data_IF_482642101485
#
_entry.id   IF_482642101485
#
_cell.length_a   1.000
_cell.length_b   1.000
_cell.length_c   1.000
_cell.angle_alpha   90.00
_cell.angle_beta   90.00
_cell.angle_gamma   90.00
#
_symmetry.space_group_name_H-M   'P 1'
#
loop_
_entity.id
_entity.type
_entity.pdbx_description
1 polymer ?
#
# COMPACT_ATOMS: atom_id res chain seq x y z
N UNK A 1 7.32 -9.80 10.02
CA UNK A 1 7.01 -9.73 8.71
C UNK A 1 7.30 -8.13 8.25
N UNK A 2 8.19 -8.62 7.29
CA UNK A 2 8.53 -7.34 6.88
C UNK A 2 7.61 -6.78 5.83
N UNK A 3 7.60 -5.27 5.69
CA UNK A 3 7.04 -4.34 5.14
C UNK A 3 6.50 -4.83 3.68
N UNK A 4 7.10 -5.06 2.88
CA UNK A 4 6.44 -5.91 1.73
C UNK A 4 5.36 -6.54 1.96
N UNK A 5 5.52 -7.57 2.62
CA UNK A 5 4.49 -8.43 3.01
C UNK A 5 3.07 -8.01 2.95
N UNK A 6 3.26 -6.34 3.73
CA UNK A 6 1.91 -5.93 3.75
C UNK A 6 1.16 -5.44 2.37
N UNK A 7 2.21 -5.14 1.26
CA UNK A 7 2.24 -4.82 -0.32
C UNK A 7 0.88 -5.90 -1.31
N UNK A 8 1.67 -6.88 -0.24
CA UNK A 8 0.74 -8.37 -1.55
C UNK A 8 -0.48 -8.51 -1.81
N UNK A 9 -1.32 -7.87 -0.24
CA UNK A 9 -2.88 -7.82 -1.24
C UNK A 9 -2.93 -6.86 -2.39
N UNK A 10 -2.73 -5.60 -2.33
CA UNK A 10 -2.40 -4.86 -3.10
C UNK A 10 -1.53 -4.99 -4.75
N UNK A 11 -0.66 -5.80 -4.65
CA UNK A 11 -0.17 -6.44 -5.86
C UNK A 11 -0.79 -7.34 -6.42
N UNK A 12 -1.97 -8.20 -5.29
CA UNK A 12 -2.46 -9.33 -5.98
C UNK A 12 -3.92 -8.75 -6.26
N UNK A 13 -4.59 -7.64 -6.01
CA UNK A 13 -5.49 -6.70 -6.49
C UNK A 13 -5.06 -6.13 -8.15
N UNK A 14 -4.18 -5.99 -7.85
CA UNK A 14 -3.31 -5.19 -9.20
C UNK A 14 -3.14 -5.87 -10.40
N UNK A 15 -2.86 -7.30 -9.86
CA UNK A 15 -2.63 -8.38 -11.14
C UNK A 15 -3.73 -8.92 -11.53
N UNK A 16 -4.96 -9.18 -10.55
CA UNK A 16 -6.12 -9.80 -11.10
C UNK A 16 -6.85 -9.40 -11.62
N UNK A 17 -7.04 -7.65 -11.28
CA UNK A 17 -7.65 -6.35 -11.65
C UNK A 17 -7.32 -6.58 -13.38
N UNK A 18 -6.12 -6.49 -13.85
CA UNK A 18 -6.02 -7.01 -15.21
C UNK A 18 -6.22 -7.89 -16.14
N UNK A 19 -6.51 -8.85 -15.34
CA UNK A 19 -6.68 -10.16 -16.66
C UNK A 19 -8.27 -11.10 -16.11
N UNK A 20 -8.92 -10.17 -15.37
CA UNK A 20 -10.18 -10.68 -14.43
C UNK A 20 -11.27 -9.67 -13.61
N UNK A 21 -12.43 -9.88 -13.67
CA UNK A 21 -13.03 -9.20 -12.64
C UNK A 21 -12.61 -8.70 -11.50
N UNK A 22 -13.48 -7.52 -11.11
CA UNK A 22 -13.06 -6.67 -9.93
C UNK A 22 -13.69 -7.37 -8.74
N UNK A 23 -15.01 -8.57 -9.19
CA UNK A 23 -15.25 -9.47 -8.21
C UNK A 23 -13.81 -10.27 -7.69
N UNK A 24 -13.42 -11.30 -8.67
CA UNK A 24 -12.22 -12.26 -8.22
C UNK A 24 -11.12 -11.25 -7.40
N UNK A 25 -10.72 -10.46 -8.43
CA UNK A 25 -9.23 -9.23 -7.57
C UNK A 25 -9.86 -9.06 -5.72
N UNK A 26 -11.48 -8.62 -6.10
CA UNK A 26 -11.67 -7.95 -4.68
C UNK A 26 -11.35 -8.92 -3.58
N UNK A 27 -12.14 -10.42 -4.09
CA UNK A 27 -12.45 -11.20 -2.79
C UNK A 27 -11.22 -11.80 -2.44
N UNK A 28 -9.93 -12.08 -3.51
CA UNK A 28 -8.79 -12.34 -3.38
C UNK A 28 -7.80 -11.68 -2.62
N UNK A 29 -8.17 -10.30 -2.88
CA UNK A 29 -7.28 -9.18 -2.18
C UNK A 29 -7.82 -9.10 -0.82
N UNK A 30 -9.10 -9.59 -0.46
CA UNK A 30 -9.52 -9.44 0.77
C UNK A 30 -9.32 -10.28 1.71
N UNK A 31 -9.48 -11.87 1.23
CA UNK A 31 -8.76 -13.18 1.62
C UNK A 31 -7.46 -12.62 1.67
N UNK A 32 -6.31 -12.50 1.24
CA UNK A 32 -5.11 -11.92 1.95
C UNK A 32 -4.95 -10.91 2.75
N UNK A 33 -5.23 -10.11 2.82
CA UNK A 33 -5.82 -9.17 3.60
C UNK A 33 -6.01 -9.23 5.42
N UNK A 34 -7.10 -10.34 5.18
CA UNK A 34 -7.81 -10.80 6.26
C UNK A 34 -6.44 -11.66 6.93
N UNK A 35 -6.26 -12.67 6.26
CA UNK A 35 -4.89 -13.43 6.56
C UNK A 35 -3.87 -13.25 7.20
N UNK A 36 -3.18 -11.91 6.83
CA UNK A 36 -2.27 -11.28 6.94
C UNK A 36 -2.82 -10.17 8.48
N UNK A 37 -4.02 -10.12 8.46
CA UNK A 37 -4.17 -8.54 9.29
C UNK A 37 -4.44 -9.73 11.09
N UNK A 38 -4.67 -10.62 10.53
CA UNK A 38 -5.18 -11.76 11.84
C UNK A 38 -3.87 -12.74 12.16
N UNK A 39 -2.83 -12.64 11.51
CA UNK A 39 -1.54 -13.26 12.01
C UNK A 39 -1.18 -11.80 12.85
N UNK A 40 -1.22 -10.79 12.52
CA UNK A 40 -0.96 -9.51 12.79
C UNK A 40 -1.42 -8.92 14.42
N UNK A 41 -2.95 -9.15 14.16
CA UNK A 41 -3.71 -9.00 15.71
C UNK A 41 -3.54 -9.94 16.65
N UNK A 42 -3.02 -11.48 16.18
CA UNK A 42 -2.78 -12.58 17.12
C UNK A 42 -1.59 -12.70 17.60
N UNK A 43 -0.53 -11.90 17.67
CA UNK A 43 0.65 -11.23 17.91
C UNK A 43 0.56 -10.22 18.39
N UNK A 44 -0.53 -9.68 18.80
CA UNK A 44 -0.75 -8.76 19.49
C UNK A 44 -0.24 -7.15 19.38
N UNK A 45 0.13 -6.94 17.76
CA UNK A 45 0.72 -6.18 17.04
C UNK A 45 0.27 -5.29 15.84
N UNK A 46 -1.62 -5.20 15.97
CA UNK A 46 -2.18 -4.59 14.84
C UNK A 46 -1.53 -3.96 14.56
N UNK A 47 -1.23 -3.06 12.73
CA UNK A 47 -0.62 -2.59 11.90
C UNK A 47 -1.65 -1.56 11.32
N UNK A 48 -1.59 -0.52 10.94
CA UNK A 48 -2.23 0.21 10.47
C UNK A 48 -3.57 -0.28 8.74
N UNK A 49 -1.57 -0.23 8.00
CA UNK A 49 -1.31 -0.90 6.89
C UNK A 49 -2.50 -1.97 6.71
N UNK A 50 -2.49 -3.39 7.39
CA UNK A 50 -3.02 -4.27 7.51
C UNK A 50 -4.63 -4.15 7.78
N UNK A 51 -5.49 -3.28 8.58
CA UNK A 51 -6.74 -2.98 8.72
C UNK A 51 -7.02 -2.28 8.02
N UNK A 52 -6.50 -0.93 7.59
CA UNK A 52 -6.74 -0.53 6.06
C UNK A 52 -7.07 -1.63 5.16
N UNK A 53 -5.90 -2.21 4.93
CA UNK A 53 -5.80 -2.68 3.47
C UNK A 53 -7.16 -3.43 3.23
N UNK A 54 -7.62 -4.61 4.56
CA UNK A 54 -9.05 -4.94 4.98
C UNK A 54 -9.90 -4.37 4.92
N UNK A 55 -10.21 -3.34 5.35
CA UNK A 55 -11.19 -2.08 5.22
C UNK A 55 -11.48 -2.14 3.50
N UNK A 56 -10.54 -1.42 3.10
CA UNK A 56 -10.47 -1.32 1.36
C UNK A 56 -10.72 -2.23 0.77
N UNK A 57 -10.16 -3.78 0.75
CA UNK A 57 -10.56 -4.69 0.24
C UNK A 57 -12.52 -4.89 0.65
N UNK A 58 -12.64 -5.20 1.73
CA UNK A 58 -13.83 -5.39 1.80
C UNK A 58 -15.14 -4.03 0.75
N UNK A 59 -14.71 -2.79 0.84
CA UNK A 59 -15.30 -1.55 0.73
C UNK A 59 -15.01 -1.91 -0.75
N UNK A 60 -14.18 -2.44 -1.62
CA UNK A 60 -14.40 -3.23 -3.03
C UNK A 60 -15.19 -4.24 -3.26
N UNK A 61 -14.91 -5.23 -2.39
CA UNK A 61 -15.80 -6.00 -2.41
C UNK A 61 -17.35 -5.94 -2.46
N UNK A 62 -17.97 -4.87 -1.46
CA UNK A 62 -19.20 -4.34 -1.27
C UNK A 62 -19.66 -3.97 -2.67
N UNK A 63 -18.75 -3.20 -3.11
CA UNK A 63 -19.40 -2.56 -4.37
C UNK A 63 -18.99 -3.59 -5.75
N UNK A 64 -18.01 -4.50 -5.67
CA UNK A 64 -17.92 -5.66 -6.91
C UNK A 64 -19.46 -6.63 -6.56
N UNK A 65 -20.25 -6.59 -5.82
CA UNK A 65 -21.62 -7.63 -5.66
C UNK A 65 -22.36 -7.05 -5.42
N UNK A 66 -22.46 -5.62 -4.85
CA UNK A 66 -23.61 -4.70 -5.02
C UNK A 66 -24.34 -3.65 -5.69
N UNK A 67 -23.07 -3.04 -6.53
CA UNK A 67 -22.94 -2.15 -7.57
C UNK A 67 -23.41 -2.57 -9.20
N UNK A 68 -24.55 -1.51 -9.25
CA UNK A 68 -25.06 -1.64 -10.78
C UNK A 68 -23.89 -1.81 -11.37
N UNK A 69 -24.16 -2.12 -13.03
CA UNK A 69 -22.90 -2.43 -14.17
C UNK A 69 -22.53 -1.20 -14.23
N UNK A 70 -22.84 0.27 -14.07
CA UNK A 70 -22.17 1.01 -14.77
C UNK A 70 -21.10 1.87 -13.81
N UNK A 71 -21.32 1.25 -12.32
CA UNK A 71 -20.64 1.99 -11.43
C UNK A 71 -19.38 1.19 -11.02
N UNK A 72 -19.58 -0.35 -11.29
CA UNK A 72 -19.05 -1.61 -11.20
C UNK A 72 -18.10 -1.51 -12.17
N UNK A 73 -18.21 -1.11 -13.96
CA UNK A 73 -17.41 -0.83 -14.34
C UNK A 73 -16.42 -0.07 -14.74
N UNK A 74 -17.17 1.23 -14.11
CA UNK A 74 -15.90 3.09 -13.27
C UNK A 74 -15.01 2.43 -12.59
N UNK A 75 -15.91 1.45 -11.36
CA UNK A 75 -14.88 0.86 -10.32
C UNK A 75 -13.95 0.74 -10.54
N UNK A 76 -13.99 -0.43 -11.71
CA UNK A 76 -13.49 -1.40 -12.12
C UNK A 76 -11.98 -0.79 -12.90
N UNK A 77 -12.54 -0.12 -13.89
CA UNK A 77 -11.57 0.76 -14.69
C UNK A 77 -10.37 1.86 -13.93
N UNK A 78 -11.19 2.42 -12.69
CA UNK A 78 -10.46 2.88 -11.66
C UNK A 78 -9.32 2.02 -10.86
N UNK A 79 -9.71 0.87 -10.69
CA UNK A 79 -9.56 0.46 -9.29
C UNK A 79 -8.48 0.40 -8.42
N UNK A 80 -7.13 0.67 -9.76
CA UNK A 80 -6.00 0.75 -8.89
C UNK A 80 -5.28 1.98 -8.82
N UNK A 81 -6.30 3.23 -9.16
CA UNK A 81 -5.95 4.79 -8.63
C UNK A 81 -6.72 4.91 -7.55
N UNK A 82 -8.40 4.12 -7.39
CA UNK A 82 -8.56 4.15 -5.70
C UNK A 82 -8.06 3.41 -5.30
N UNK A 83 -7.13 2.40 -5.36
CA UNK A 83 -6.58 1.70 -4.32
C UNK A 83 -5.05 2.54 -4.03
N UNK A 84 -4.59 3.07 -4.79
CA UNK A 84 -3.40 3.85 -4.51
C UNK A 84 -3.77 5.29 -3.64
N UNK A 85 -4.90 5.59 -3.91
CA UNK A 85 -5.55 6.59 -3.20
C UNK A 85 -5.74 6.06 -1.63
N UNK A 86 -6.24 5.25 -1.26
CA UNK A 86 -6.83 4.21 -0.39
C UNK A 86 -5.07 4.27 0.43
N UNK A 87 -4.40 3.76 -0.48
CA UNK A 87 -2.83 3.72 0.78
C UNK A 87 -2.05 5.23 0.77
N UNK A 88 -2.74 6.00 -0.65
CA UNK A 88 -1.74 7.05 0.43
C UNK A 88 -2.32 7.99 1.69
N UNK A 89 -4.09 7.76 1.62
CA UNK A 89 -4.57 8.43 2.72
C UNK A 89 -4.48 7.18 3.95
N UNK A 90 -4.29 5.69 3.74
CA UNK A 90 -3.39 5.08 4.85
C UNK A 90 -2.18 5.43 5.57
N UNK A 91 -1.12 5.89 4.46
CA UNK A 91 0.38 6.29 5.18
C UNK A 91 -0.51 7.60 5.57
N UNK A 92 -0.46 8.48 5.08
CA UNK A 92 -0.93 10.39 5.72
C UNK A 92 -1.84 9.91 7.24
N UNK A 93 -2.58 9.35 7.18
CA UNK A 93 -3.70 9.27 8.37
C UNK A 93 -2.36 8.69 9.36
N UNK A 94 -1.65 7.72 9.19
CA UNK A 94 -0.66 7.35 10.16
C UNK A 94 -0.13 7.95 10.76
N UNK A 95 0.33 9.05 10.15
CA UNK A 95 1.15 10.42 10.85
C UNK A 95 0.04 11.15 12.08
N UNK A 96 -0.93 10.56 12.32
CA UNK A 96 -1.90 11.51 13.23
C UNK A 96 -1.35 10.31 14.46
N UNK A 97 -1.25 9.24 14.32
CA UNK A 97 -0.63 8.15 15.79
C UNK A 97 0.38 7.43 15.51
N UNK A 98 0.93 6.44 14.67
CA UNK A 98 1.99 5.58 14.52
C UNK A 98 2.47 5.75 13.41
N UNK A 99 3.22 6.69 12.53
CA UNK A 99 3.61 6.02 11.24
C UNK A 99 3.54 4.67 10.76
N UNK A 100 3.09 4.58 9.81
CA UNK A 100 2.88 2.84 9.44
C UNK A 100 4.47 2.25 9.27
N UNK A 101 5.23 2.96 8.99
CA UNK A 101 6.48 2.41 8.34
C UNK A 101 7.31 2.02 9.86
N UNK A 102 6.80 2.84 10.58
CA UNK A 102 7.28 2.49 12.15
C UNK A 102 6.78 1.44 12.69
N UNK A 103 5.57 0.83 12.30
CA UNK A 103 5.11 -0.32 13.03
C UNK A 103 5.56 -1.54 12.49
N UNK A 104 6.43 -1.61 10.89
CA UNK A 104 7.45 -2.41 10.78
C UNK A 104 8.92 -2.33 11.00
N UNK A 105 9.55 -1.27 11.40
CA UNK A 105 10.64 -0.60 11.45
C UNK A 105 10.93 -1.68 13.07
N UNK A 106 9.88 -1.38 14.18
CA UNK A 106 9.79 -2.17 15.62
C UNK A 106 10.16 -3.66 15.16
N UNK A 107 10.16 -4.45 14.07
CA UNK A 107 10.24 -5.60 13.94
C UNK A 107 12.38 -5.85 13.54
N UNK A 108 12.81 -4.97 13.22
CA UNK A 108 14.00 -5.24 12.49
C UNK A 108 15.04 -4.18 13.53
N UNK A 109 14.22 -3.54 14.34
CA UNK A 109 15.45 -2.75 15.40
C UNK A 109 15.53 -3.16 16.81
N UNK A 110 16.30 -2.70 17.14
CA UNK A 110 16.48 -3.11 18.82
C UNK A 110 15.58 -2.48 19.69
N UNK A 111 15.03 -2.60 20.38
CA UNK A 111 13.89 -2.29 21.25
C UNK A 111 14.17 -0.67 22.03
N UNK A 112 15.76 -1.01 22.22
CA UNK A 112 16.60 0.47 22.90
C UNK A 112 16.41 1.46 22.68
N UNK A 113 16.32 1.58 21.33
CA UNK A 113 16.23 2.86 19.95
C UNK A 113 14.68 3.24 19.78
N UNK A 114 13.52 2.41 20.26
CA UNK A 114 12.42 2.69 19.86
C UNK A 114 11.97 4.21 20.28
N UNK A 115 12.20 4.50 21.45
CA UNK A 115 12.13 5.83 22.05
C UNK A 115 12.69 6.72 21.51
N UNK A 116 14.01 6.62 20.30
CA UNK A 116 14.86 7.84 20.46
C UNK A 116 14.14 8.51 19.45
N UNK A 117 14.30 9.98 19.29
CA UNK A 117 13.89 11.38 18.26
C UNK A 117 14.40 10.62 17.14
N UNK A 118 15.54 10.17 16.82
CA UNK A 118 16.06 10.37 15.49
C UNK A 118 15.39 8.66 14.41
N UNK A 119 14.76 7.42 15.57
CA UNK A 119 14.12 6.34 15.03
C UNK A 119 12.40 6.98 14.42
N UNK A 120 11.69 8.47 15.01
CA UNK A 120 10.48 8.59 15.15
C UNK A 120 10.64 9.61 13.89
N UNK A 121 11.78 10.36 13.78
CA UNK A 121 12.07 11.19 12.80
C UNK A 121 12.27 10.33 11.43
N UNK A 122 12.73 9.28 11.29
CA UNK A 122 13.14 8.88 9.97
C UNK A 122 11.84 8.13 9.71
N UNK A 123 11.18 7.38 10.50
CA UNK A 123 10.14 6.73 10.08
C UNK A 123 9.11 7.86 9.83
N UNK A 124 8.75 8.33 10.64
CA UNK A 124 7.65 9.82 9.84
C UNK A 124 8.73 10.24 8.59
N UNK A 125 9.50 10.32 8.20
CA UNK A 125 10.30 10.76 6.49
C UNK A 125 9.90 9.87 6.00
N UNK A 126 10.09 8.55 6.27
CA UNK A 126 10.08 7.11 5.27
C UNK A 126 8.19 7.22 5.09
N UNK A 127 7.53 7.27 5.97
CA UNK A 127 6.01 7.28 5.41
C UNK A 127 5.22 8.33 4.70
N UNK A 128 5.75 9.60 5.43
CA UNK A 128 5.82 10.92 3.94
C UNK A 128 6.09 10.61 2.32
N UNK A 129 7.16 10.13 2.71
CA UNK A 129 7.98 9.65 1.21
C UNK A 129 6.95 8.26 0.85
N UNK A 130 6.76 7.61 1.26
CA UNK A 130 5.73 6.52 0.59
C UNK A 130 4.20 6.92 0.43
N UNK A 131 3.42 7.85 1.40
CA UNK A 131 2.57 8.84 1.06
C UNK A 131 2.61 9.46 -0.55
N UNK A 132 3.64 10.04 -0.38
CA UNK A 132 3.86 10.75 -1.47
C UNK A 132 4.14 9.62 -2.67
N UNK A 133 4.44 8.97 -2.64
CA UNK A 133 4.63 7.83 -3.95
C UNK A 133 3.31 7.45 -4.50
N UNK A 134 2.81 7.20 -3.27
CA UNK A 134 1.31 6.74 -3.81
C UNK A 134 0.22 7.78 -4.10
N UNK A 135 0.45 8.84 -4.23
CA UNK A 135 -0.43 9.82 -4.27
C UNK A 135 -0.11 10.09 -5.70
N UNK A 136 1.56 10.03 -6.12
CA UNK A 136 2.03 10.52 -7.43
C UNK A 136 1.40 8.85 -8.45
N UNK A 137 1.12 7.81 -7.88
CA UNK A 137 0.64 6.44 -8.68
C UNK A 137 -0.86 6.82 -8.94
N UNK A 138 -1.62 7.83 -8.37
CA UNK A 138 -2.68 8.08 -8.65
C UNK A 138 -2.93 8.98 -10.23
N UNK A 139 -2.62 9.69 -10.31
CA UNK A 139 -2.83 10.64 -11.47
C UNK A 139 -2.47 9.43 -12.56
N UNK A 140 -0.99 8.99 -12.77
CA UNK A 140 -0.58 7.89 -13.31
C UNK A 140 -1.96 6.39 -13.51
N UNK A 141 -2.49 6.18 -12.51
CA UNK A 141 -3.42 5.14 -12.78
C UNK A 141 -4.63 5.96 -13.25
N UNK A 142 -5.00 7.07 -12.93
CA UNK A 142 -6.23 7.70 -13.46
C UNK A 142 -6.29 7.34 -15.07
N UNK A 143 -4.72 8.46 -15.59
CA UNK A 143 -4.54 8.73 -16.98
C UNK A 143 -4.31 6.81 -17.66
N UNK A 144 -4.01 6.11 -17.14
CA UNK A 144 -4.40 5.07 -17.67
C UNK A 144 -5.92 4.61 -18.30
N UNK A 145 -6.85 4.74 -16.90
CA UNK A 145 -8.28 4.20 -17.03
C UNK A 145 -9.13 4.88 -18.31
N UNK A 146 -8.32 6.14 -18.29
CA UNK A 146 -8.94 7.49 -19.29
C UNK A 146 -8.39 6.84 -20.72
N UNK A 147 -7.27 6.67 -20.70
CA UNK A 147 -6.46 6.41 -22.70
C UNK A 147 -7.53 5.12 -22.65
N UNK A 148 -7.42 3.85 -21.94
CA UNK A 148 -7.71 2.17 -22.16
C UNK A 148 -6.86 1.98 -23.30
N UNK A 149 -5.81 2.25 -23.28
CA UNK A 149 -4.76 1.38 -24.34
C UNK A 149 -3.98 0.75 -23.70
N UNK A 150 -3.31 -0.20 -24.61
CA UNK A 150 -2.47 -1.22 -24.11
C UNK A 150 -0.90 -0.33 -24.10
N UNK A 151 -0.84 0.41 -24.48
CA UNK A 151 0.42 1.16 -24.36
C UNK A 151 0.04 2.35 -22.92
N UNK A 152 -1.14 2.34 -22.81
CA UNK A 152 -1.35 3.31 -21.33
C UNK A 152 -1.08 2.82 -20.59
N UNK A 153 -1.84 1.33 -20.58
CA UNK A 153 -1.49 0.05 -19.12
C UNK A 153 -0.33 0.25 -19.24
N UNK A 154 0.69 -0.14 -19.91
CA UNK A 154 1.39 -0.58 -19.70
C UNK A 154 2.88 0.51 -18.92
N UNK A 155 2.45 1.67 -18.95
CA UNK A 155 3.54 2.71 -19.53
C UNK A 155 2.65 3.39 -17.58
N UNK A 156 1.50 3.70 -17.55
CA UNK A 156 1.08 3.76 -16.16
C UNK A 156 0.74 3.41 -14.88
N UNK A 157 -0.07 2.03 -15.54
CA UNK A 157 -0.05 0.95 -14.81
C UNK A 157 0.83 0.39 -13.95
N UNK A 158 2.24 0.16 -14.84
CA UNK A 158 3.36 -0.47 -14.66
C UNK A 158 4.50 0.09 -14.26
N UNK A 159 5.20 0.44 -15.86
CA UNK A 159 6.55 1.02 -15.61
C UNK A 159 6.51 2.26 -15.03
N UNK A 160 5.97 3.42 -14.47
CA UNK A 160 6.17 4.67 -13.54
C UNK A 160 5.66 3.79 -12.04
N UNK A 161 4.52 2.97 -11.59
CA UNK A 161 4.14 2.66 -10.72
C UNK A 161 5.72 2.08 -9.69
N UNK A 162 5.80 0.50 -10.56
CA UNK A 162 7.25 0.02 -10.47
C UNK A 162 8.54 0.60 -10.41
N UNK A 163 8.52 1.60 -10.90
CA UNK A 163 9.80 2.74 -10.82
C UNK A 163 9.50 3.25 -9.66
N UNK A 164 8.76 4.04 -9.25
CA UNK A 164 8.29 4.84 -8.13
C UNK A 164 8.38 4.12 -6.81
N UNK A 165 7.68 2.77 -6.90
CA UNK A 165 8.07 1.89 -5.49
C UNK A 165 9.79 1.23 -5.41
N UNK A 166 10.37 0.70 -6.47
CA UNK A 166 11.71 0.36 -6.62
C UNK A 166 12.24 1.67 -5.84
N UNK A 167 12.16 3.27 -6.43
CA UNK A 167 13.00 3.97 -6.04
C UNK A 167 12.24 4.10 -4.25
N UNK A 168 11.66 4.37 -3.73
CA UNK A 168 11.39 4.63 -2.30
C UNK A 168 11.68 3.48 -1.69
N UNK A 169 11.40 1.74 -1.97
CA UNK A 169 11.95 1.14 -1.54
C UNK A 169 13.84 0.96 -1.12
N UNK A 170 14.43 1.38 -2.00
CA UNK A 170 15.78 1.58 -2.36
C UNK A 170 16.06 2.85 -1.33
N UNK A 171 15.50 3.85 -1.38
CA UNK A 171 15.25 4.84 -0.34
C UNK A 171 15.38 4.24 0.85
N UNK A 172 14.67 3.33 1.15
CA UNK A 172 14.19 3.27 2.42
C UNK A 172 15.37 2.41 2.82
N UNK A 173 16.05 1.36 2.19
CA UNK A 173 17.33 0.89 2.60
C UNK A 173 18.15 1.56 2.84
N UNK A 174 18.63 2.53 1.76
CA UNK A 174 19.76 3.53 2.31
C UNK A 174 19.97 4.68 3.36
N UNK A 175 18.32 4.69 3.81
CA UNK A 175 17.98 5.40 4.82
C UNK A 175 18.22 4.45 6.22
N UNK A 176 17.49 3.29 6.33
CA UNK A 176 17.64 2.71 7.75
C UNK A 176 18.90 2.46 7.78
N UNK A 177 20.15 1.87 6.78
CA UNK A 177 21.23 1.84 6.62
C UNK A 177 22.17 2.84 7.18
N UNK A 178 22.08 4.45 6.87
CA UNK A 178 22.68 5.54 7.70
C UNK A 178 22.50 5.58 9.08
N UNK A 179 20.56 5.52 9.77
CA UNK A 179 20.72 5.06 10.59
C UNK A 179 21.11 4.10 11.91
N UNK A 180 21.50 2.97 11.32
CA UNK A 180 22.30 1.93 11.99
C UNK A 180 23.79 2.24 12.02
N UNK A 181 24.46 2.58 11.26
CA UNK A 181 26.31 3.11 11.20
C UNK A 181 26.30 4.51 12.16
N UNK A 182 25.47 5.43 12.55
CA UNK A 182 25.30 6.36 13.65
C UNK A 182 25.13 6.12 14.64
N UNK A 183 24.55 4.97 14.88
CA UNK A 183 24.32 4.38 16.77
C UNK A 183 25.00 2.98 16.88
N UNK A 184 25.66 2.68 16.21
CA UNK A 184 26.97 2.33 16.44
C UNK A 184 28.14 3.15 16.82
#
# INVERSE_FOLDING_TARGET
>A
MGIYVAFVPWVLFSLITQHSTLKLASVAALAASCAIAVVSVSRGRPKLLEIGATLAFAGFTAVAFTADPAVGAWVGRYARAIAAAGLAVIAFGSLLFVPFTEQYARESVPRQFWSSPRFHAVNRQLTEMWGMVFVLMVPAHIVAGAIDTHRANLIFNWAIPVVLIMWAAKRTAAVSDAAGEASS
#
